data_IF_862827734960
#
_entry.id   IF_862827734960
#
_cell.length_a   1.000
_cell.length_b   1.000
_cell.length_c   1.000
_cell.angle_alpha   90.00
_cell.angle_beta   90.00
_cell.angle_gamma   90.00
#
_symmetry.space_group_name_H-M   'P 1'
#
loop_
_entity.id
_entity.type
_entity.pdbx_description
1 polymer ?
#
# COMPACT_ATOMS: atom_id res chain seq x y z
N UNK A 1 -79.36 8.15 -57.49
CA UNK A 1 -78.85 6.42 -57.95
C UNK A 1 -77.96 5.70 -57.20
N UNK A 2 -77.87 4.80 -56.41
CA UNK A 2 -78.15 3.15 -56.17
C UNK A 2 -76.83 3.12 -57.14
N UNK A 3 -76.08 2.31 -56.47
CA UNK A 3 -75.87 1.13 -54.97
C UNK A 3 -75.00 0.62 -55.17
N UNK A 4 -74.08 0.20 -54.26
CA UNK A 4 -73.65 -1.17 -53.38
C UNK A 4 -72.90 -2.01 -54.36
N UNK A 5 -71.69 -2.36 -53.76
CA UNK A 5 -71.25 -3.45 -52.88
C UNK A 5 -70.70 -4.81 -53.46
N UNK A 6 -69.76 -5.44 -53.50
CA UNK A 6 -69.11 -6.29 -52.15
C UNK A 6 -67.85 -7.26 -52.10
N UNK A 7 -66.94 -7.02 -51.12
CA UNK A 7 -66.70 -7.65 -50.42
C UNK A 7 -66.08 -8.60 -51.03
N UNK A 8 -65.11 -8.89 -50.37
CA UNK A 8 -64.01 -8.78 -48.87
C UNK A 8 -62.79 -9.65 -48.62
N UNK A 9 -61.89 -9.69 -47.18
CA UNK A 9 -61.85 -10.58 -46.54
C UNK A 9 -61.22 -9.41 -45.59
N UNK A 10 -61.24 -9.77 -44.17
CA UNK A 10 -60.73 -9.43 -43.41
C UNK A 10 -59.49 -10.30 -42.38
N UNK A 11 -58.64 -9.55 -41.87
CA UNK A 11 -57.92 -9.95 -40.99
C UNK A 11 -56.96 -8.60 -40.05
N UNK A 12 -56.69 -8.81 -38.52
CA UNK A 12 -56.50 -7.54 -37.89
C UNK A 12 -55.35 -8.04 -37.46
N UNK A 13 -54.43 -6.93 -37.12
CA UNK A 13 -53.70 -6.04 -36.39
C UNK A 13 -52.45 -7.66 -35.52
N UNK A 14 -51.44 -7.54 -35.27
CA UNK A 14 -50.05 -7.56 -34.35
C UNK A 14 -49.27 -6.33 -34.98
N UNK A 15 -48.23 -5.17 -33.60
CA UNK A 15 -47.55 -4.33 -34.62
C UNK A 15 -46.11 -4.46 -33.39
N UNK A 16 -45.16 -4.62 -34.22
CA UNK A 16 -43.87 -4.16 -33.74
C UNK A 16 -43.35 -3.64 -33.90
N UNK A 17 -42.45 -2.33 -33.20
CA UNK A 17 -42.19 -1.13 -33.91
C UNK A 17 -40.21 -1.57 -33.61
N UNK A 18 -39.57 -1.28 -34.90
CA UNK A 18 -38.15 -1.77 -34.85
C UNK A 18 -37.85 -0.04 -34.89
N UNK A 19 -37.29 0.14 -34.02
CA UNK A 19 -36.52 1.52 -33.73
C UNK A 19 -35.34 2.08 -34.82
N UNK A 20 -35.09 2.72 -36.06
CA UNK A 20 -34.38 2.73 -37.12
C UNK A 20 -32.68 3.25 -36.37
N UNK A 21 -31.59 2.61 -36.88
CA UNK A 21 -30.06 3.42 -36.10
C UNK A 21 -29.78 4.36 -37.23
N UNK A 22 -29.85 5.56 -36.86
CA UNK A 22 -28.83 6.64 -37.53
C UNK A 22 -28.65 7.64 -36.35
N UNK A 23 -27.10 7.63 -36.52
CA UNK A 23 -26.16 9.08 -36.13
C UNK A 23 -26.72 9.97 -35.16
N UNK A 24 -26.24 10.14 -34.13
CA UNK A 24 -26.02 11.38 -33.42
C UNK A 24 -24.30 11.96 -32.80
N UNK A 25 -23.63 12.67 -33.40
CA UNK A 25 -22.84 13.37 -32.90
C UNK A 25 -21.52 12.57 -31.93
N UNK A 26 -20.71 12.02 -32.63
CA UNK A 26 -19.24 12.07 -31.30
C UNK A 26 -18.99 13.03 -30.93
N UNK A 27 -19.31 12.94 -29.66
CA UNK A 27 -18.63 14.24 -28.60
C UNK A 27 -17.10 13.67 -28.87
N UNK A 28 -16.15 14.53 -29.11
CA UNK A 28 -14.71 14.45 -29.10
C UNK A 28 -14.58 14.40 -27.49
N UNK A 29 -14.14 13.50 -27.15
CA UNK A 29 -13.38 13.59 -25.92
C UNK A 29 -12.31 14.25 -25.68
N UNK A 30 -13.13 15.75 -25.37
CA UNK A 30 -11.41 16.69 -25.20
C UNK A 30 -11.01 16.38 -24.43
N UNK A 31 -9.26 16.51 -24.30
CA UNK A 31 -8.33 16.58 -23.35
C UNK A 31 -8.93 17.19 -22.18
N UNK A 32 -9.39 16.93 -20.94
CA UNK A 32 -9.98 17.37 -20.01
C UNK A 32 -8.53 17.31 -19.14
N UNK A 33 -7.61 18.83 -19.33
CA UNK A 33 -6.91 19.22 -18.35
C UNK A 33 -6.13 18.09 -17.38
N UNK A 34 -4.92 18.45 -17.84
CA UNK A 34 -3.86 17.79 -16.66
C UNK A 34 -3.94 18.20 -15.28
N UNK A 35 -4.57 17.25 -14.70
CA UNK A 35 -4.59 16.94 -13.49
C UNK A 35 -3.18 16.94 -12.62
N UNK A 36 -2.46 18.14 -12.34
CA UNK A 36 -1.47 18.30 -11.91
C UNK A 36 -1.10 17.45 -10.62
N UNK A 37 -0.32 16.69 -9.99
CA UNK A 37 -0.09 15.94 -8.75
C UNK A 37 0.58 16.88 -8.28
N UNK A 38 0.38 17.21 -7.27
CA UNK A 38 0.90 18.23 -5.77
C UNK A 38 1.15 17.91 -4.84
N UNK A 39 0.79 16.35 -4.72
CA UNK A 39 1.35 15.42 -3.58
C UNK A 39 2.43 14.52 -3.69
N UNK A 40 2.72 13.69 -2.57
CA UNK A 40 4.32 12.90 -2.89
C UNK A 40 3.38 11.51 -3.19
N UNK A 41 4.17 10.59 -4.54
CA UNK A 41 3.71 9.67 -4.55
C UNK A 41 4.20 8.28 -3.97
N UNK A 42 3.33 7.65 -3.68
CA UNK A 42 3.85 5.76 -3.71
C UNK A 42 4.26 5.70 -5.06
N UNK A 43 5.56 5.52 -5.50
CA UNK A 43 6.22 5.35 -6.84
C UNK A 43 6.52 3.71 -7.19
N UNK A 44 6.75 2.81 -5.97
CA UNK A 44 6.79 1.38 -5.77
C UNK A 44 6.91 0.92 -4.50
N UNK A 45 6.31 0.12 -4.67
CA UNK A 45 6.36 -1.19 -3.15
C UNK A 45 7.06 -2.52 -3.50
N UNK A 46 8.00 -2.52 -3.28
CA UNK A 46 9.02 -4.12 -3.52
C UNK A 46 8.64 -4.56 -2.20
N UNK A 47 7.54 -5.85 -1.80
CA UNK A 47 7.42 -6.74 -0.92
C UNK A 47 7.52 -8.17 -1.67
N UNK A 48 7.60 -8.88 -3.34
CA UNK A 48 7.38 -9.78 -3.61
C UNK A 48 8.80 -10.67 -3.27
N UNK A 49 9.28 -9.78 -2.39
CA UNK A 49 10.79 -10.52 -1.65
C UNK A 49 12.05 -11.65 -2.92
N UNK A 50 12.44 -11.90 -2.67
CA UNK A 50 13.75 -12.87 -3.42
C UNK A 50 13.69 -14.19 -2.64
N UNK A 51 14.28 -14.98 -3.56
CA UNK A 51 15.07 -16.19 -2.68
C UNK A 51 16.14 -16.73 -3.55
N UNK A 52 17.08 -17.23 -2.47
CA UNK A 52 17.86 -18.33 -2.71
C UNK A 52 17.68 -19.64 -2.81
N UNK A 53 18.46 -20.53 -2.96
CA UNK A 53 18.54 -22.18 -2.82
C UNK A 53 19.45 -22.97 -2.26
N UNK A 54 19.51 -23.80 -1.00
CA UNK A 54 20.05 -24.76 -0.73
C UNK A 54 20.62 -25.89 -1.10
N UNK A 55 21.03 -26.22 -1.31
CA UNK A 55 21.31 -28.12 -1.70
C UNK A 55 21.78 -28.58 -0.70
N UNK A 56 21.28 -29.66 0.18
CA UNK A 56 21.25 -30.34 0.77
C UNK A 56 21.17 -31.81 0.62
N UNK A 57 21.96 -33.09 0.75
CA UNK A 57 21.64 -34.60 0.45
C UNK A 57 21.52 -34.36 -1.40
N UNK A 58 22.18 -34.07 -2.46
CA UNK A 58 21.71 -33.70 -3.30
C UNK A 58 20.21 -33.39 -4.05
N UNK A 59 19.76 -32.79 -3.05
CA UNK A 59 18.13 -32.15 -3.46
C UNK A 59 18.53 -30.42 -3.18
N UNK A 60 17.65 -29.82 -4.07
CA UNK A 60 17.72 -28.57 -4.20
C UNK A 60 16.44 -27.60 -3.01
N UNK A 61 16.53 -26.79 -2.15
CA UNK A 61 15.21 -26.24 -1.07
C UNK A 61 15.60 -24.72 -1.68
N UNK A 62 14.23 -24.50 -1.84
CA UNK A 62 14.17 -22.46 -1.82
C UNK A 62 14.11 -21.93 -0.37
N UNK A 63 14.86 -20.74 -0.28
CA UNK A 63 14.92 -19.93 0.77
C UNK A 63 14.25 -19.08 0.60
N UNK A 64 12.80 -18.39 0.96
CA UNK A 64 12.65 -17.36 1.32
C UNK A 64 13.63 -16.62 1.36
N UNK A 65 13.41 -14.99 1.11
CA UNK A 65 14.43 -13.51 1.63
C UNK A 65 13.03 -12.69 1.39
N UNK A 66 12.71 -11.80 2.97
CA UNK A 66 11.89 -11.13 3.10
C UNK A 66 12.46 -9.74 3.48
N UNK A 67 13.65 -9.39 4.00
CA UNK A 67 14.77 -8.64 4.79
C UNK A 67 15.11 -7.45 3.32
N UNK A 68 14.23 -7.65 2.18
CA UNK A 68 15.05 -7.19 0.36
C UNK A 68 13.78 -6.33 0.29
N UNK A 69 13.17 -5.94 1.16
CA UNK A 69 12.07 -5.39 0.66
C UNK A 69 12.08 -3.61 1.30
N UNK A 70 11.77 -2.88 0.10
CA UNK A 70 11.25 -1.30 -0.15
C UNK A 70 10.32 -0.83 -0.49
N UNK A 71 9.85 0.21 -0.06
CA UNK A 71 9.21 1.15 -0.67
C UNK A 71 9.96 2.85 -1.25
N UNK A 72 9.62 3.05 -2.58
CA UNK A 72 10.36 4.01 -2.97
C UNK A 72 8.85 5.23 -3.15
N UNK A 73 9.14 6.27 -2.95
CA UNK A 73 8.47 7.76 -2.69
C UNK A 73 9.35 8.78 -4.04
N UNK A 74 8.06 9.40 -4.42
CA UNK A 74 8.16 9.99 -5.58
C UNK A 74 7.79 11.33 -5.54
N UNK A 75 8.88 12.86 -5.79
CA UNK A 75 8.14 14.11 -5.33
C UNK A 75 7.64 14.32 -6.95
N UNK A 76 6.64 14.49 -7.48
CA UNK A 76 6.20 14.71 -8.82
C UNK A 76 5.70 16.57 -8.90
N UNK A 77 5.94 16.80 -7.68
CA UNK A 77 5.68 18.79 -7.70
C UNK A 77 7.09 19.53 -8.20
N UNK A 78 6.66 20.48 -8.16
CA UNK A 78 7.91 21.49 -9.39
C UNK A 78 8.06 22.13 -7.88
N UNK A 79 8.34 21.52 -6.37
CA UNK A 79 8.87 22.27 -5.51
C UNK A 79 9.82 21.38 -4.59
N UNK A 80 10.84 21.61 -3.44
CA UNK A 80 11.04 20.74 -2.75
C UNK A 80 10.29 20.50 -1.60
N UNK A 81 9.77 19.94 -1.29
CA UNK A 81 9.21 18.34 -0.14
C UNK A 81 10.08 18.46 0.92
N UNK A 82 9.88 18.61 2.48
CA UNK A 82 10.30 18.24 3.51
C UNK A 82 9.85 16.96 4.07
N UNK A 83 10.55 15.52 4.33
CA UNK A 83 9.93 14.38 4.25
C UNK A 83 9.61 14.40 5.82
N UNK A 84 10.10 15.43 6.82
CA UNK A 84 9.98 15.27 8.12
C UNK A 84 9.09 15.18 9.18
N UNK A 85 8.10 15.83 8.41
CA UNK A 85 6.55 15.19 8.89
C UNK A 85 5.80 14.58 8.32
N UNK A 86 6.25 13.50 7.53
CA UNK A 86 5.64 12.38 6.69
C UNK A 86 5.99 11.16 7.41
N UNK A 87 4.95 10.21 7.23
CA UNK A 87 4.76 8.88 8.13
C UNK A 87 4.47 8.05 6.89
N UNK A 88 4.88 6.46 7.36
CA UNK A 88 4.30 5.64 6.26
C UNK A 88 3.34 4.74 7.71
N UNK A 89 1.93 4.13 7.00
CA UNK A 89 1.21 3.91 8.07
C UNK A 89 1.03 2.32 7.24
N UNK A 90 0.15 1.31 7.71
CA UNK A 90 0.22 0.12 7.64
C UNK A 90 -1.73 0.22 8.28
N UNK A 91 -2.41 -0.27 7.46
CA UNK A 91 -4.23 0.00 7.61
C UNK A 91 -3.83 -1.88 8.53
N UNK A 92 -4.97 -1.72 10.02
CA UNK A 92 -5.37 -2.94 10.86
C UNK A 92 -5.73 -4.03 10.30
N UNK A 93 -6.79 -3.55 8.55
CA UNK A 93 -7.22 -4.77 8.20
C UNK A 93 -6.76 -5.56 6.96
N UNK A 94 -6.90 -6.68 6.79
CA UNK A 94 -6.27 -7.62 5.62
C UNK A 94 -7.45 -7.44 4.51
N UNK A 95 -7.10 -6.71 3.15
CA UNK A 95 -8.31 -6.52 2.64
C UNK A 95 -8.30 -7.91 1.80
N UNK A 96 -7.81 -8.90 2.10
CA UNK A 96 -8.59 -10.41 1.41
C UNK A 96 -9.74 -10.94 1.94
N UNK A 97 -10.14 -10.26 3.24
CA UNK A 97 -10.93 -10.96 4.37
C UNK A 97 -12.54 -9.95 4.03
N UNK A 98 -13.45 -10.18 4.11
CA UNK A 98 -14.68 -9.21 4.37
C UNK A 98 -14.57 -8.68 6.10
N UNK A 99 -14.82 -7.66 5.97
CA UNK A 99 -14.38 -7.03 7.52
C UNK A 99 -15.84 -6.26 7.70
N UNK A 100 -16.74 -6.77 8.72
CA UNK A 100 -18.13 -5.98 9.45
C UNK A 100 -18.03 -5.06 9.97
N UNK A 101 -17.80 -4.20 9.84
CA UNK A 101 -17.48 -2.87 10.90
C UNK A 101 -19.06 -2.71 11.47
N UNK A 102 -19.27 -2.57 12.62
CA UNK A 102 -21.06 -1.46 12.85
C UNK A 102 -21.10 -0.14 12.66
N UNK A 103 -21.87 0.17 12.24
CA UNK A 103 -22.15 1.29 11.40
C UNK A 103 -21.49 2.63 12.79
N UNK A 104 -22.02 2.27 13.45
CA UNK A 104 -21.41 3.56 14.65
C UNK A 104 -20.39 3.64 14.95
N UNK A 105 -19.57 2.62 14.82
CA UNK A 105 -18.19 2.66 14.98
C UNK A 105 -17.28 2.59 13.33
N UNK A 106 -18.12 2.97 12.32
CA UNK A 106 -17.32 2.77 11.21
C UNK A 106 -16.65 4.48 10.76
N UNK A 107 -15.02 4.07 11.04
CA UNK A 107 -14.32 5.25 10.31
C UNK A 107 -13.97 5.11 9.04
N UNK A 108 -13.82 4.30 8.12
CA UNK A 108 -13.06 4.09 6.79
C UNK A 108 -13.83 5.23 5.81
N UNK A 109 -14.89 5.63 5.76
CA UNK A 109 -15.46 6.23 5.20
C UNK A 109 -14.80 7.53 5.26
N UNK A 110 -14.34 7.96 6.11
CA UNK A 110 -13.48 9.11 7.25
C UNK A 110 -12.13 9.48 7.27
N UNK A 111 -11.82 8.33 7.30
CA UNK A 111 -10.11 7.97 8.36
C UNK A 111 -9.68 6.73 7.38
N UNK A 112 -8.24 7.13 7.79
CA UNK A 112 -7.76 6.34 7.82
C UNK A 112 -7.35 5.29 9.24
N UNK A 113 -7.64 4.00 9.30
CA UNK A 113 -7.40 3.45 10.27
C UNK A 113 -5.40 2.39 9.96
N UNK A 114 -4.97 3.22 11.48
CA UNK A 114 -3.94 2.50 11.93
C UNK A 114 -3.29 1.78 12.51
N UNK A 115 -2.68 0.70 11.66
CA UNK A 115 -1.83 -0.69 13.24
C UNK A 115 -0.63 0.17 13.10
N UNK A 116 0.15 -0.06 12.55
CA UNK A 116 1.39 0.28 12.53
C UNK A 116 1.87 1.44 11.79
N UNK A 117 2.65 2.94 12.39
CA UNK A 117 3.04 3.88 11.77
C UNK A 117 4.89 4.45 12.18
N UNK A 118 5.69 4.68 11.02
CA UNK A 118 6.45 4.76 10.95
C UNK A 118 7.20 6.41 11.03
N UNK A 119 7.46 7.22 11.42
CA UNK A 119 7.92 8.73 11.07
C UNK A 119 9.14 8.47 10.30
N UNK A 120 9.21 9.74 9.45
CA UNK A 120 10.59 10.00 8.87
C UNK A 120 11.68 10.38 9.83
N UNK A 121 10.99 11.43 10.87
CA UNK A 121 10.95 12.20 12.04
C UNK A 121 12.07 13.64 11.06
N UNK A 122 12.58 14.62 12.29
CA UNK A 122 13.06 15.59 12.00
C UNK A 122 12.57 17.43 12.44
N UNK A 123 13.10 18.29 11.63
CA UNK A 123 12.44 19.30 12.60
C UNK A 123 11.97 20.20 11.39
N UNK A 124 11.26 19.83 10.29
CA UNK A 124 11.01 20.61 9.87
C UNK A 124 11.71 20.55 8.49
N UNK A 125 13.29 20.86 7.92
CA UNK A 125 14.19 20.99 7.22
C UNK A 125 15.50 20.19 6.98
N UNK A 126 15.14 19.30 7.58
CA UNK A 126 16.15 17.95 7.74
C UNK A 126 16.31 16.77 6.43
N UNK A 127 15.09 16.98 6.31
CA UNK A 127 14.80 16.02 4.83
C UNK A 127 14.21 16.22 3.59
N UNK A 128 15.20 16.99 2.70
CA UNK A 128 14.47 17.72 1.83
C UNK A 128 14.44 16.48 0.54
N UNK A 129 13.54 16.37 -0.32
CA UNK A 129 13.01 15.56 -1.40
C UNK A 129 12.66 16.30 -2.38
N UNK A 130 13.88 16.76 -3.26
CA UNK A 130 13.94 17.76 -4.56
C UNK A 130 12.97 17.23 -5.51
N UNK A 131 12.25 18.26 -5.99
CA UNK A 131 11.15 18.15 -7.49
C UNK A 131 12.12 17.18 -8.30
N UNK A 132 11.08 15.97 -8.90
CA UNK A 132 11.43 15.15 -9.09
C UNK A 132 12.50 13.93 -9.25
N UNK A 133 12.40 14.20 -7.87
CA UNK A 133 13.45 13.24 -6.99
C UNK A 133 12.53 12.05 -6.17
N UNK A 134 13.59 10.68 -6.28
CA UNK A 134 12.53 9.77 -5.21
C UNK A 134 13.56 9.56 -4.05
N UNK A 135 12.88 9.11 -2.77
CA UNK A 135 13.41 8.34 -1.56
C UNK A 135 13.41 6.90 -1.50
N UNK A 136 14.40 5.85 -1.55
CA UNK A 136 14.27 5.11 -1.47
C UNK A 136 14.56 4.57 0.33
N UNK A 137 12.85 3.87 0.93
CA UNK A 137 12.86 3.38 2.04
C UNK A 137 13.45 2.10 2.19
N UNK A 138 14.19 1.27 2.80
CA UNK A 138 14.50 0.13 2.92
C UNK A 138 13.94 -0.67 4.08
N UNK A 139 13.37 -1.34 4.05
CA UNK A 139 13.39 -2.51 5.49
C UNK A 139 14.97 -2.51 6.44
N UNK A 140 15.74 -2.85 5.61
CA UNK A 140 17.35 -2.88 6.10
C UNK A 140 17.68 -2.54 5.16
N UNK A 141 18.67 -1.13 5.33
CA UNK A 141 19.77 -0.76 3.98
C UNK A 141 20.94 -1.23 4.00
N UNK A 142 21.16 -2.26 3.44
CA UNK A 142 22.25 -3.20 3.42
C UNK A 142 22.67 -3.79 2.20
N UNK A 143 23.69 -4.02 1.99
CA UNK A 143 24.26 -5.04 0.72
C UNK A 143 23.49 -6.52 0.97
N UNK A 144 22.22 -6.83 0.77
CA UNK A 144 21.56 -8.07 1.28
C UNK A 144 22.09 -9.36 1.02
N UNK A 145 22.76 -9.31 -0.31
CA UNK A 145 24.09 -10.43 -0.67
C UNK A 145 24.98 -10.86 0.33
N UNK A 146 26.05 -9.41 0.36
CA UNK A 146 26.89 -9.25 0.86
C UNK A 146 27.23 -9.97 2.50
N UNK A 147 26.12 -8.96 3.17
CA UNK A 147 24.98 -9.74 4.58
C UNK A 147 24.81 -11.15 4.36
N UNK A 148 24.43 -12.34 3.55
CA UNK A 148 23.73 -13.03 3.67
C UNK A 148 24.64 -14.06 3.80
N UNK A 149 25.89 -13.75 2.72
CA UNK A 149 27.12 -14.61 2.20
C UNK A 149 27.59 -14.37 3.65
N UNK A 150 27.96 -13.26 4.41
CA UNK A 150 28.84 -13.48 5.08
C UNK A 150 28.02 -14.52 6.61
N UNK A 151 26.80 -14.04 6.65
CA UNK A 151 25.97 -14.84 8.14
C UNK A 151 26.12 -16.72 7.56
N UNK A 152 25.91 -16.97 6.46
CA UNK A 152 26.49 -18.36 6.08
C UNK A 152 27.79 -18.75 6.41
N UNK A 153 29.02 -17.98 6.23
CA UNK A 153 30.38 -18.43 6.43
C UNK A 153 30.74 -18.03 8.12
N UNK A 154 29.79 -17.82 8.86
CA UNK A 154 30.27 -17.45 9.72
C UNK A 154 29.56 -18.55 10.71
N UNK A 155 28.92 -19.67 10.04
CA UNK A 155 27.47 -20.21 10.39
C UNK A 155 28.40 -21.61 9.76
N UNK A 156 29.42 -21.52 9.52
CA UNK A 156 30.64 -22.66 8.75
C UNK A 156 29.89 -23.17 7.50
N UNK A 157 28.77 -22.18 6.59
CA UNK A 157 28.22 -23.04 5.78
C UNK A 157 29.19 -22.73 4.31
N UNK A 158 29.33 -23.95 3.02
CA UNK A 158 29.78 -24.23 2.35
C UNK A 158 29.14 -23.15 1.17
N UNK A 159 29.32 -21.74 0.75
CA UNK A 159 28.59 -21.49 -0.19
C UNK A 159 28.46 -21.78 -1.25
N UNK A 160 28.75 -23.00 -1.89
CA UNK A 160 28.91 -23.48 -3.06
C UNK A 160 27.30 -24.51 -3.36
N UNK A 161 26.96 -24.57 -1.81
CA UNK A 161 25.55 -25.15 -1.74
C UNK A 161 24.63 -24.49 -1.73
N UNK A 162 24.49 -23.37 -2.37
CA UNK A 162 23.76 -22.31 -2.45
C UNK A 162 23.68 -21.12 -3.84
N UNK A 163 22.97 -21.12 -4.26
CA UNK A 163 22.93 -20.44 -5.43
C UNK A 163 21.56 -19.36 -5.45
N UNK A 164 21.28 -18.34 -6.62
CA UNK A 164 20.94 -17.66 -6.31
C UNK A 164 21.01 -16.14 -4.83
N UNK A 165 21.64 -16.01 -4.55
CA UNK A 165 22.35 -15.25 -3.77
C UNK A 165 22.93 -13.62 -4.87
N UNK A 166 22.95 -14.10 -5.71
CA UNK A 166 23.54 -12.75 -6.52
C UNK A 166 21.81 -12.51 -6.89
N UNK A 167 20.70 -12.70 -6.15
CA UNK A 167 19.73 -12.35 -6.84
C UNK A 167 18.99 -10.84 -5.89
N UNK A 168 19.82 -11.51 -4.27
CA UNK A 168 19.49 -10.28 -3.07
C UNK A 168 20.05 -9.09 -3.28
N UNK A 169 19.16 -8.28 -3.23
CA UNK A 169 19.19 -7.00 -3.64
C UNK A 169 20.15 -6.12 -2.64
N UNK A 170 21.14 -5.24 -3.08
CA UNK A 170 21.38 -4.13 -2.83
C UNK A 170 20.71 -3.01 -2.23
N UNK A 171 20.65 -2.93 -0.99
CA UNK A 171 19.87 -1.33 -0.70
C UNK A 171 20.82 -0.97 0.36
N UNK A 172 22.10 -1.43 0.01
CA UNK A 172 23.29 -0.35 0.61
C UNK A 172 23.27 1.09 0.51
N UNK A 173 22.29 1.66 -0.13
CA UNK A 173 21.88 3.29 -0.75
C UNK A 173 20.98 3.57 -0.45
N UNK A 174 19.97 2.89 -0.02
CA UNK A 174 18.73 3.51 0.36
C UNK A 174 18.97 4.46 1.20
N UNK A 175 18.44 6.07 1.33
CA UNK A 175 18.25 7.26 1.90
C UNK A 175 17.80 6.98 3.06
N UNK A 176 16.38 5.60 3.29
CA UNK A 176 16.08 5.46 5.07
C UNK A 176 16.08 3.92 4.94
N UNK A 177 15.83 3.42 6.48
CA UNK A 177 15.38 1.80 6.71
C UNK A 177 14.44 2.62 7.61
N UNK A 178 13.34 1.29 7.83
CA UNK A 178 12.57 1.06 8.64
C UNK A 178 13.03 -0.29 9.56
N UNK A 179 14.18 -0.27 10.85
CA UNK A 179 14.84 -1.06 11.18
C UNK A 179 13.19 -1.88 11.94
N UNK A 180 13.29 -3.14 12.18
CA UNK A 180 12.65 -4.24 13.42
C UNK A 180 13.49 -3.66 14.49
N UNK A 181 12.01 -3.61 15.84
CA UNK A 181 12.09 -3.08 17.08
C UNK A 181 13.03 -3.87 17.96
N UNK A 182 13.75 -5.30 17.27
CA UNK A 182 14.28 -5.73 18.17
C UNK A 182 16.25 -5.75 17.33
N UNK A 183 15.85 -4.81 16.36
CA UNK A 183 17.60 -4.12 15.72
C UNK A 183 17.63 -3.16 16.54
N UNK A 184 19.53 -3.08 17.13
CA UNK A 184 19.68 -1.73 17.39
C UNK A 184 20.03 -0.74 16.50
N UNK A 185 19.25 0.18 17.04
CA UNK A 185 19.35 1.60 16.48
C UNK A 185 20.85 2.00 16.47
N UNK A 186 21.54 2.91 15.66
CA UNK A 186 22.57 3.00 15.16
C UNK A 186 24.08 1.94 15.10
N UNK A 187 23.74 0.66 15.03
CA UNK A 187 24.88 -0.39 15.21
C UNK A 187 25.44 0.23 13.41
N UNK A 188 26.20 1.32 13.14
CA UNK A 188 26.93 1.11 11.91
C UNK A 188 26.74 1.14 10.30
N UNK A 189 25.36 2.27 10.63
CA UNK A 189 24.85 2.89 8.93
C UNK A 189 24.57 4.08 9.00
N UNK A 190 25.16 5.00 7.92
CA UNK A 190 24.79 6.22 7.69
C UNK A 190 23.84 6.89 6.73
N UNK A 191 22.61 5.93 6.88
CA UNK A 191 21.51 5.55 6.78
C UNK A 191 20.67 6.55 7.91
N UNK A 192 19.37 6.88 7.19
CA UNK A 192 18.74 7.57 8.23
C UNK A 192 17.47 6.86 8.65
N UNK A 193 16.96 6.35 9.47
CA UNK A 193 16.22 5.38 10.34
C UNK A 193 14.95 6.07 10.72
N UNK A 194 14.20 5.09 9.96
CA UNK A 194 12.22 6.03 10.50
C UNK A 194 12.13 5.49 11.95
N UNK A 195 11.40 6.40 12.42
CA UNK A 195 11.08 5.68 13.73
C UNK A 195 9.67 5.42 13.99
N UNK A 196 9.40 4.03 14.64
CA UNK A 196 8.73 2.90 14.92
C UNK A 196 8.10 3.87 16.16
N UNK A 197 6.93 4.23 15.68
CA UNK A 197 6.22 4.80 16.81
C UNK A 197 5.03 4.83 17.42
N UNK A 198 3.95 3.96 16.76
CA UNK A 198 3.00 3.50 17.53
C UNK A 198 2.54 2.53 16.80
N UNK A 199 1.96 1.10 17.36
CA UNK A 199 1.74 -0.03 16.88
C UNK A 199 0.09 -0.80 17.78
N UNK A 200 -0.68 -0.81 17.10
CA UNK A 200 -1.99 -1.30 17.54
C UNK A 200 -2.58 -0.93 19.15
N UNK A 201 -2.19 0.22 19.19
CA UNK A 201 -2.79 0.74 20.93
C UNK A 201 -1.62 0.88 21.36
N UNK A 202 0.41 0.62 21.13
CA UNK A 202 0.97 0.56 21.95
C UNK A 202 1.83 1.65 21.55
N UNK A 203 2.78 2.30 22.94
CA UNK A 203 3.74 3.48 22.52
C UNK A 203 5.05 2.96 23.25
N UNK A 204 5.14 1.80 23.96
CA UNK A 204 6.60 1.34 24.08
C UNK A 204 7.08 0.48 22.63
N UNK A 205 8.22 1.16 22.26
CA UNK A 205 9.22 0.01 21.68
C UNK A 205 9.06 -1.41 21.81
N UNK A 206 9.53 -2.22 22.90
CA UNK A 206 9.22 -3.48 23.51
C UNK A 206 7.60 -3.96 23.10
N UNK A 207 6.69 -3.31 23.42
CA UNK A 207 5.43 -3.92 23.10
C UNK A 207 4.79 -3.70 21.73
N UNK A 208 4.92 -2.55 20.96
CA UNK A 208 5.16 -2.84 19.46
C UNK A 208 4.92 -3.98 18.69
N UNK A 209 4.19 -3.94 17.69
CA UNK A 209 4.70 -4.52 16.31
C UNK A 209 5.64 -3.90 15.78
N UNK A 210 6.46 -4.61 14.85
CA UNK A 210 6.83 -4.09 13.43
C UNK A 210 6.33 -3.31 11.95
N UNK A 211 6.96 -1.82 11.69
CA UNK A 211 6.13 -2.03 10.81
C UNK A 211 6.80 -2.98 9.44
N UNK A 212 5.93 -3.49 8.66
CA UNK A 212 6.44 -4.45 7.41
C UNK A 212 5.54 -4.30 6.49
N UNK A 213 5.94 -4.54 5.18
CA UNK A 213 4.89 -4.83 4.38
C UNK A 213 4.50 -6.27 3.54
N UNK A 214 3.65 -6.56 3.50
CA UNK A 214 3.01 -8.00 2.82
C UNK A 214 2.25 -7.95 1.69
N UNK A 215 1.89 -9.01 1.34
CA UNK A 215 1.11 -9.49 0.10
C UNK A 215 -0.36 -9.01 0.37
N UNK A 216 -0.72 -8.96 1.92
CA UNK A 216 -1.80 -8.28 2.73
C UNK A 216 -1.95 -7.04 3.15
N UNK A 217 -1.77 -5.88 2.63
CA UNK A 217 -1.03 -4.88 3.50
C UNK A 217 -1.84 -3.58 2.52
N UNK A 218 -2.45 -2.68 3.03
CA UNK A 218 -2.84 -0.94 2.68
C UNK A 218 -1.78 -0.54 3.23
N UNK A 219 -0.93 0.75 2.31
CA UNK A 219 0.38 1.22 2.88
C UNK A 219 -0.61 2.97 2.90
N UNK A 220 -0.35 4.04 3.67
CA UNK A 220 -0.77 5.06 3.31
C UNK A 220 0.73 6.02 3.53
N UNK A 221 0.81 6.86 2.36
CA UNK A 221 1.77 7.68 2.45
C UNK A 221 1.11 9.49 3.48
N UNK A 222 1.08 9.74 4.70
CA UNK A 222 0.86 10.44 5.65
C UNK A 222 1.49 11.66 5.43
N UNK A 223 1.25 12.81 5.24
CA UNK A 223 1.81 14.09 5.86
C UNK A 223 0.71 14.81 7.11
N UNK A 224 1.44 14.38 8.00
CA UNK A 224 0.92 14.98 9.73
C UNK A 224 0.78 16.31 9.64
N UNK A 225 -0.71 16.32 10.20
CA UNK A 225 -1.33 17.93 10.45
C UNK A 225 -0.96 18.64 11.56
N UNK A 226 -0.42 17.68 12.07
CA UNK A 226 -0.10 18.12 13.75
C UNK A 226 0.96 17.26 14.37
N UNK A 227 1.99 17.61 15.16
CA UNK A 227 2.90 17.40 15.81
C UNK A 227 2.54 15.79 16.05
N UNK A 228 3.59 14.91 16.07
CA UNK A 228 3.86 13.58 17.14
C UNK A 228 2.80 13.42 18.28
N UNK A 229 3.67 14.31 19.15
CA UNK A 229 3.31 14.76 20.83
C UNK A 229 2.32 15.01 20.67
N UNK A 230 1.63 15.98 19.96
CA UNK A 230 0.41 16.00 19.90
C UNK A 230 -0.96 15.26 19.94
N UNK A 231 -0.77 14.55 18.78
CA UNK A 231 -1.34 13.26 18.49
C UNK A 231 -1.31 12.20 19.40
N UNK A 232 -0.14 12.22 19.65
CA UNK A 232 -0.11 11.33 20.73
C UNK A 232 -0.90 11.78 22.35
N UNK A 233 -0.41 12.58 22.89
CA UNK A 233 -1.04 13.27 23.76
C UNK A 233 -2.58 13.07 23.49
N UNK A 234 -3.15 13.64 22.79
CA UNK A 234 -4.88 13.83 21.86
C UNK A 234 -5.21 12.17 22.30
N UNK A 235 -5.03 11.16 21.69
CA UNK A 235 -5.10 9.65 21.75
C UNK A 235 -5.37 9.34 22.78
N UNK A 236 -4.23 10.08 23.79
CA UNK A 236 -4.05 9.09 25.34
C UNK A 236 -5.05 9.82 26.26
N UNK A 237 -5.36 11.16 25.89
CA UNK A 237 -7.12 12.16 26.86
C UNK A 237 -8.00 11.25 25.77
N UNK A 238 -8.33 11.26 24.57
CA UNK A 238 -9.59 10.52 24.14
C UNK A 238 -9.62 9.20 24.59
N UNK A 239 -8.47 8.65 24.74
CA UNK A 239 -9.10 6.89 25.60
C UNK A 239 -9.85 6.85 26.45
N UNK A 240 -9.37 8.08 27.34
CA UNK A 240 -10.39 8.39 28.68
C UNK A 240 -11.65 8.57 28.71
N UNK A 241 -12.00 9.08 27.15
CA UNK A 241 -13.53 9.99 27.38
C UNK A 241 -14.44 8.18 27.91
N UNK A 242 -15.34 8.62 28.72
CA UNK A 242 -16.50 7.87 28.94
C UNK A 242 -18.03 8.26 28.26
N UNK A 243 -18.18 9.44 28.36
CA UNK A 243 -19.11 10.42 28.07
C UNK A 243 -19.61 10.50 26.94
N UNK A 244 -20.94 10.16 25.67
CA UNK A 244 -21.06 9.98 24.96
C UNK A 244 -20.72 11.34 23.74
N UNK A 245 -21.09 12.51 24.87
CA UNK A 245 -20.84 14.03 24.06
C UNK A 245 -19.28 14.05 23.92
N UNK A 246 -18.35 13.02 24.56
CA UNK A 246 -16.95 13.71 24.18
C UNK A 246 -16.18 12.41 23.99
N UNK A 247 -16.90 11.64 23.36
CA UNK A 247 -16.66 10.02 22.41
C UNK A 247 -16.84 10.62 21.21
N UNK A 248 -17.85 11.68 20.63
CA UNK A 248 -18.23 12.01 19.60
C UNK A 248 -17.20 13.23 19.01
N UNK A 249 -16.05 13.41 19.75
CA UNK A 249 -15.32 14.97 19.70
C UNK A 249 -13.81 14.32 19.56
N UNK A 250 -13.67 12.47 19.65
CA UNK A 250 -12.41 11.84 19.63
C UNK A 250 -11.96 12.32 17.85
N UNK A 251 -10.53 12.59 17.61
CA UNK A 251 -9.95 12.93 16.30
C UNK A 251 -9.10 11.99 15.84
N UNK A 252 -8.76 11.59 17.21
CA UNK A 252 -6.97 9.99 16.67
C UNK A 252 -7.70 8.68 17.01
N UNK A 253 -8.61 8.67 17.98
CA UNK A 253 -8.65 7.32 18.92
C UNK A 253 -9.86 6.81 18.35
N UNK A 254 -10.03 5.29 17.87
CA UNK A 254 -11.55 4.78 17.49
C UNK A 254 -11.46 3.69 18.49
N UNK A 255 -12.42 2.97 19.21
CA UNK A 255 -12.70 1.74 19.28
C UNK A 255 -13.83 1.12 18.51
N UNK A 256 -13.16 0.06 18.39
CA UNK A 256 -13.63 -0.33 16.76
C UNK A 256 -14.22 -2.01 17.18
N UNK A 257 -15.78 -2.58 16.96
CA UNK A 257 -16.28 -3.89 16.92
C UNK A 257 -16.11 -4.43 15.65
N UNK A 258 -15.38 -5.87 15.10
CA UNK A 258 -15.27 -5.65 13.60
C UNK A 258 -15.65 -7.38 13.72
N UNK A 259 -16.28 -8.13 12.90
CA UNK A 259 -16.43 -9.37 12.12
C UNK A 259 -15.39 -9.61 11.09
N UNK A 260 -14.83 -10.62 11.10
CA UNK A 260 -14.01 -11.32 9.71
C UNK A 260 -14.76 -12.28 9.37
N UNK A 261 -15.16 -12.50 7.64
CA UNK A 261 -15.51 -13.94 7.49
C UNK A 261 -16.10 -14.88 7.82
N UNK A 262 -17.73 -14.08 9.12
CA UNK A 262 -18.12 -15.09 9.93
C UNK A 262 -17.93 -15.53 11.24
N UNK A 263 -16.45 -15.19 11.73
CA UNK A 263 -16.32 -15.51 13.12
C UNK A 263 -16.50 -14.62 13.81
N UNK A 264 -16.14 -14.96 15.16
CA UNK A 264 -16.10 -14.54 16.19
C UNK A 264 -16.31 -12.89 16.51
N UNK A 265 -16.97 -11.89 16.87
CA UNK A 265 -16.74 -10.61 17.57
C UNK A 265 -15.24 -10.48 18.06
N UNK A 266 -14.11 -9.23 17.16
CA UNK A 266 -13.03 -8.42 17.79
C UNK A 266 -13.50 -7.26 17.92
N UNK A 267 -12.65 -6.75 18.99
CA UNK A 267 -12.61 -5.38 19.54
C UNK A 267 -11.55 -5.04 19.41
N UNK A 268 -11.06 -3.66 18.84
CA UNK A 268 -9.13 -3.54 18.84
C UNK A 268 -9.79 -1.50 19.02
N UNK A 269 -9.10 -0.93 19.52
CA UNK A 269 -8.55 0.31 19.52
C UNK A 269 -7.31 0.34 18.84
N UNK A 270 -7.63 1.61 17.76
CA UNK A 270 -7.03 2.01 16.45
C UNK A 270 -6.76 3.34 17.00
N UNK A 271 -5.70 3.89 15.95
CA UNK A 271 -5.35 5.21 16.07
C UNK A 271 -6.35 5.38 14.46
N UNK A 272 -6.49 6.51 14.34
CA UNK A 272 -7.28 6.71 13.13
C UNK A 272 -6.90 8.42 12.53
N UNK A 273 -6.61 8.19 11.58
CA UNK A 273 -6.13 9.98 10.50
C UNK A 273 -7.15 10.16 9.66
N UNK A 274 -7.56 11.37 9.52
CA UNK A 274 -8.18 12.11 8.79
C UNK A 274 -7.30 11.90 7.40
N UNK A 275 -8.39 11.72 6.41
CA UNK A 275 -8.08 11.45 4.83
C UNK A 275 -7.83 12.85 4.25
N UNK A 276 -7.53 13.77 5.02
CA UNK A 276 -6.80 14.87 4.30
C UNK A 276 -5.57 14.99 4.57
N UNK A 277 -4.87 14.16 5.44
CA UNK A 277 -3.95 13.92 5.89
C UNK A 277 -2.73 13.08 5.13
N UNK A 278 -3.86 11.87 4.51
CA UNK A 278 -3.56 11.41 3.47
C UNK A 278 -2.82 12.03 2.26
N UNK A 279 -1.78 11.51 1.78
CA UNK A 279 -1.43 11.94 0.42
C UNK A 279 -1.76 10.73 -0.51
N UNK A 280 -1.66 9.08 -0.02
CA UNK A 280 -1.34 8.54 -1.46
C UNK A 280 -1.79 7.36 -0.56
N UNK A 281 -2.19 6.02 -1.15
CA UNK A 281 -2.29 5.06 -1.04
C UNK A 281 -2.32 3.99 -1.75
N UNK A 282 -1.84 2.40 -1.26
CA UNK A 282 -1.17 1.40 -2.32
C UNK A 282 -2.18 0.51 -1.30
N UNK A 283 -3.25 -0.46 -1.59
CA UNK A 283 -3.65 -1.80 -1.41
C UNK A 283 -3.22 -2.67 -2.09
N UNK A 284 -2.41 -3.44 -1.59
CA UNK A 284 -2.15 -4.74 -1.88
C UNK A 284 -2.83 -6.07 -1.46
N UNK A 285 -3.78 -6.69 -2.76
CA UNK A 285 -3.87 -7.91 -2.20
C UNK A 285 -3.62 -9.00 -3.33
N UNK A 286 -3.41 -10.25 -3.29
CA UNK A 286 -3.41 -11.35 -4.64
C UNK A 286 -4.51 -11.23 -5.26
N UNK A 287 -4.26 -11.21 -6.45
CA UNK A 287 -5.31 -10.43 -7.88
C UNK A 287 -6.80 -11.41 -7.57
N UNK A 288 -6.50 -12.53 -7.01
CA UNK A 288 -7.75 -13.61 -6.59
C UNK A 288 -8.64 -13.56 -5.29
N UNK A 289 -8.09 -12.60 -4.74
CA UNK A 289 -8.34 -12.87 -2.95
C UNK A 289 -8.77 -11.77 -2.53
N UNK A 290 -9.19 -10.59 -3.29
CA UNK A 290 -9.55 -9.65 -2.71
C UNK A 290 -10.72 -9.74 -2.60
N UNK A 291 -11.36 -9.22 -1.21
CA UNK A 291 -12.62 -9.24 -0.47
C UNK A 291 -13.07 -8.40 -0.05
N UNK A 292 -12.33 -7.28 0.38
CA UNK A 292 -13.45 -5.85 0.48
C UNK A 292 -12.07 -4.57 0.72
N UNK A 293 -12.86 -3.45 0.23
CA UNK A 293 -12.05 -2.33 0.24
C UNK A 293 -11.62 -1.97 2.18
N UNK A 294 -10.77 -1.54 2.87
CA UNK A 294 -10.70 -1.09 3.95
C UNK A 294 -10.34 0.10 4.07
N UNK A 295 -10.50 1.34 2.81
CA UNK A 295 -10.48 2.22 3.05
C UNK A 295 -11.88 2.99 1.72
N UNK A 296 -11.80 4.15 1.82
CA UNK A 296 -12.96 4.84 1.09
C UNK A 296 -12.50 4.83 -0.15
N UNK A 297 -13.49 4.50 -1.32
CA UNK A 297 -13.37 4.26 -2.54
C UNK A 297 -13.04 5.44 -3.15
N UNK A 298 -12.78 6.68 -2.63
CA UNK A 298 -12.04 8.48 -2.52
C UNK A 298 -10.85 8.13 -2.60
N UNK A 299 -10.17 7.21 -1.95
CA UNK A 299 -8.86 7.35 -1.47
C UNK A 299 -8.00 6.26 -2.44
N UNK A 300 -8.97 5.07 -2.19
CA UNK A 300 -7.95 4.06 -3.05
C UNK A 300 -9.24 2.81 -3.64
N UNK A 301 -9.73 2.86 -4.78
CA UNK A 301 -11.01 1.55 -4.98
C UNK A 301 -10.82 0.49 -5.68
N UNK A 302 -8.90 0.28 -5.46
CA UNK A 302 -8.53 -0.44 -6.16
C UNK A 302 -8.05 -1.99 -5.16
N UNK A 303 -7.25 -2.38 -5.77
CA UNK A 303 -5.77 -3.25 -5.39
C UNK A 303 -5.18 -3.56 -6.62
N UNK A 304 -3.88 -3.92 -6.32
CA UNK A 304 -2.83 -4.91 -6.94
C UNK A 304 -2.13 -5.60 -6.51
N UNK A 305 -1.77 -6.84 -6.72
CA UNK A 305 -1.04 -7.85 -6.49
C UNK A 305 -0.19 -8.25 -7.42
N UNK A 306 1.52 -8.46 -6.90
CA UNK A 306 2.26 -9.05 -7.71
C UNK A 306 2.30 -10.53 -7.59
N UNK A 307 1.00 -11.32 -6.56
CA UNK A 307 1.12 -12.75 -6.39
C UNK A 307 -0.81 -13.08 -7.42
N UNK A 308 -1.00 -14.16 -7.46
CA UNK A 308 -2.36 -14.23 -8.51
C UNK A 308 -3.17 -14.49 -6.88
N UNK A 309 -2.50 -15.29 -5.75
CA UNK A 309 -2.78 -16.16 -4.65
C UNK A 309 -1.25 -15.73 -3.49
N UNK A 310 -2.38 -15.76 -2.06
CA UNK A 310 -1.19 -15.64 -1.03
C UNK A 310 -0.45 -16.67 -0.67
N UNK A 311 -0.57 -18.12 -1.13
CA UNK A 311 0.20 -19.26 -1.18
C UNK A 311 0.99 -19.23 -2.36
N UNK A 312 0.93 -18.05 -3.96
CA UNK A 312 2.43 -18.70 -4.82
C UNK A 312 2.98 -18.94 -3.80
N UNK A 313 3.85 -19.79 -4.92
CA UNK A 313 5.63 -20.27 -5.22
C UNK A 313 6.21 -18.91 -5.08
N UNK A 314 6.98 -18.43 -4.06
CA UNK A 314 8.27 -17.42 -4.72
C UNK A 314 8.84 -17.17 -6.10
N UNK A 315 9.37 -18.12 -6.88
CA UNK A 315 9.61 -18.55 -7.63
C UNK A 315 8.77 -17.22 -8.64
N UNK A 316 7.36 -17.54 -8.80
CA UNK A 316 6.37 -16.78 -9.94
C UNK A 316 6.23 -15.14 -9.66
N UNK A 317 6.57 -14.69 -8.38
CA UNK A 317 6.89 -13.79 -8.00
C UNK A 317 7.94 -12.85 -7.25
N UNK A 318 9.48 -13.57 -7.17
CA UNK A 318 10.50 -13.13 -6.77
C UNK A 318 10.85 -11.72 -7.29
N UNK A 319 11.88 -11.23 -7.14
CA UNK A 319 12.29 -9.73 -8.03
C UNK A 319 11.40 -9.00 -8.65
N UNK A 320 10.04 -9.13 -8.26
CA UNK A 320 8.49 -8.35 -8.32
C UNK A 320 8.28 -7.09 -7.93
N UNK A 321 8.13 -6.36 -8.24
CA UNK A 321 7.69 -5.10 -7.75
C UNK A 321 6.17 -4.76 -8.19
N UNK A 322 5.01 -3.85 -7.19
CA UNK A 322 4.00 -2.75 -7.50
C UNK A 322 4.95 -1.81 -8.16
N UNK A 323 4.87 -1.46 -9.70
CA UNK A 323 5.75 0.06 -10.04
C UNK A 323 4.32 1.08 -10.42
N UNK A 324 4.52 1.90 -9.84
CA UNK A 324 3.15 3.21 -10.83
C UNK A 324 3.76 3.33 -11.48
N UNK A 325 2.54 3.02 -12.67
CA UNK A 325 2.42 3.33 -14.10
C UNK A 325 2.73 4.85 -14.57
N UNK A 326 3.21 4.94 -15.61
CA UNK A 326 3.91 6.10 -16.16
C UNK A 326 3.16 6.38 -17.61
N UNK A 327 2.37 7.24 -17.99
CA UNK A 327 1.29 7.76 -19.17
C UNK A 327 2.25 7.95 -20.33
N UNK A 328 3.47 8.47 -20.33
CA UNK A 328 4.35 8.77 -21.08
C UNK A 328 4.59 10.39 -20.63
N UNK A 329 3.81 10.78 -20.04
CA UNK A 329 4.06 12.38 -19.19
C UNK A 329 4.22 12.55 -17.98
N UNK A 330 3.24 11.88 -17.13
CA UNK A 330 3.30 11.73 -15.32
C UNK A 330 2.99 10.30 -15.32
N UNK A 331 3.11 10.34 -14.11
CA UNK A 331 2.63 8.39 -13.17
C UNK A 331 0.88 8.96 -13.06
N UNK A 332 0.54 8.02 -13.49
CA UNK A 332 -1.07 7.87 -13.25
C UNK A 332 -1.25 7.26 -11.79
N UNK A 333 -2.16 8.33 -11.73
CA UNK A 333 -2.59 8.69 -10.09
C UNK A 333 -3.94 9.08 -9.93
N UNK A 334 -4.98 8.05 -10.20
CA UNK A 334 -6.56 8.12 -10.13
C UNK A 334 -7.35 7.64 -8.74
N UNK A 335 -6.46 7.06 -7.80
CA UNK A 335 -6.87 6.67 -6.34
C UNK A 335 -7.72 5.21 -6.52
N UNK A 336 -6.99 4.80 -7.34
CA UNK A 336 -6.84 2.98 -7.55
C UNK A 336 -5.61 1.99 -7.80
N UNK A 337 -5.49 1.52 -6.79
CA UNK A 337 -3.90 0.60 -7.21
C UNK A 337 -4.33 -0.64 -8.08
N UNK A 338 -5.12 -0.66 -8.80
CA UNK A 338 -5.32 -1.51 -10.44
C UNK A 338 -5.01 -0.83 -11.50
N UNK A 339 -5.59 0.53 -11.44
CA UNK A 339 -5.02 1.29 -12.25
C UNK A 339 -3.62 2.24 -12.65
N UNK A 340 -3.15 2.44 -10.78
CA UNK A 340 -2.15 2.65 -10.73
C UNK A 340 -1.21 2.23 -11.00
N UNK A 341 -1.04 1.01 -10.71
CA UNK A 341 0.12 0.13 -10.60
C UNK A 341 0.30 -0.86 -11.39
N UNK A 342 1.68 -1.33 -12.26
CA UNK A 342 1.55 -2.13 -12.93
C UNK A 342 2.63 -3.28 -11.92
N UNK A 343 2.86 -4.50 -12.17
CA UNK A 343 3.93 -5.50 -12.06
C UNK A 343 5.05 -5.59 -13.22
N UNK A 344 5.99 -4.98 -12.59
CA UNK A 344 7.27 -4.74 -12.94
C UNK A 344 8.27 -5.87 -11.98
N UNK A 345 9.17 -6.30 -12.81
CA UNK A 345 10.66 -6.25 -12.08
C UNK A 345 11.09 -5.00 -11.60
N UNK A 346 11.94 -5.10 -9.73
CA UNK A 346 12.73 -4.34 -8.93
C UNK A 346 13.55 -3.32 -9.49
N UNK A 347 12.82 -1.93 -9.28
CA UNK A 347 13.81 -0.80 -10.26
C UNK A 347 15.71 -0.94 -9.14
N UNK A 348 15.54 -1.08 -7.99
CA UNK A 348 16.72 -1.50 -7.55
C UNK A 348 16.71 -3.11 -7.38
N UNK A 349 17.63 -3.53 -8.24
CA UNK A 349 18.13 -4.66 -8.70
C UNK A 349 19.96 -4.85 -7.97
N UNK A 350 19.92 -6.70 -7.83
CA UNK A 350 21.49 -6.97 -7.35
C UNK A 350 22.53 -6.49 -8.70
N UNK A 351 22.31 -6.15 -9.65
CA UNK A 351 23.15 -5.63 -10.79
C UNK A 351 23.65 -4.57 -10.47
N UNK A 352 25.11 -4.03 -10.26
CA UNK A 352 25.68 -3.02 -10.53
C UNK A 352 25.30 -2.75 -12.11
N UNK A 353 24.73 -1.54 -12.28
CA UNK A 353 24.77 -1.16 -14.05
C UNK A 353 26.42 -0.74 -13.66
N UNK A 354 26.76 -1.29 -14.68
CA UNK A 354 28.32 -1.65 -15.30
C UNK A 354 28.38 -0.16 -16.13
#
# INVERSE_FOLDING_TARGET
>A
MKSFLKNGLLLAVIGLSVFTSCRRDGDENEQTSETKINHLLIQEVYYGGTYFTRTYDGKEYEQAYDEDKYIKIYNPTSKTIYLDNYALAVHPFDPCNRIELKDEYNFIKTHFGVSTIVLFGGNGTQHPLAAGASAIIAKKAINHRTDREKYLKDNEENLDNYKRLDQLIDLSKADYQWVPKEEVSGVDNNVREMALWYSQGEWKKDEMSNFDVSNKSVIALIKLGDTPENIKKTFIEESGYTKAEDIAKRKYYKNVAYKTDGHHSHEATLMIMPYEWVEDVVTICPNTEFKWSVVDIKVDKGHKGVQETANDKIDKHAGKALVRRFDGNKFVDDNNSTSDFEVAEASISSKRNK
#
